data_IF_291510002923
#
_entry.id   IF_291510002923
#
_cell.length_a   1.000
_cell.length_b   1.000
_cell.length_c   1.000
_cell.angle_alpha   90.00
_cell.angle_beta   90.00
_cell.angle_gamma   90.00
#
_symmetry.space_group_name_H-M   'P 1'
#
loop_
_entity.id
_entity.type
_entity.pdbx_description
1 polymer ?
#
# COMPACT_ATOMS: atom_id res chain seq x y z
N UNK A 1 1.39 0.43 0.26
CA UNK A 1 1.94 1.89 0.69
C UNK A 1 1.41 2.56 -0.89
N UNK A 2 1.09 3.78 -0.76
CA UNK A 2 0.75 4.84 -1.43
C UNK A 2 1.49 4.51 -3.01
N UNK A 3 2.54 4.34 -2.95
CA UNK A 3 3.37 4.18 -4.37
C UNK A 3 2.94 3.14 -5.00
N UNK A 4 2.18 2.21 -5.03
CA UNK A 4 2.19 1.11 -5.19
C UNK A 4 0.60 1.39 -6.08
N UNK A 5 -0.96 1.79 -6.11
CA UNK A 5 -1.35 2.46 -6.93
C UNK A 5 -0.80 3.59 -7.68
N UNK A 6 -0.25 4.51 -7.39
CA UNK A 6 -0.18 5.46 -7.87
C UNK A 6 1.29 5.02 -8.72
N UNK A 7 1.71 4.26 -8.79
CA UNK A 7 2.91 3.67 -9.57
C UNK A 7 1.86 3.11 -10.81
N UNK A 8 0.64 2.01 -10.64
CA UNK A 8 -0.31 1.64 -10.70
C UNK A 8 -0.94 2.17 -12.14
N UNK A 9 -1.75 3.31 -11.49
CA UNK A 9 -1.98 4.74 -12.17
C UNK A 9 -1.09 4.95 -13.37
N UNK A 10 -0.29 5.45 -13.07
CA UNK A 10 1.07 6.11 -14.11
C UNK A 10 1.59 5.02 -15.28
N UNK A 11 1.45 3.80 -15.01
CA UNK A 11 1.44 2.95 -15.41
C UNK A 11 0.14 2.53 -16.74
N UNK A 12 -0.97 2.70 -16.06
CA UNK A 12 -2.24 2.34 -17.07
C UNK A 12 -2.42 3.76 -18.11
N UNK A 13 -1.88 4.79 -17.53
CA UNK A 13 -1.91 5.90 -18.03
C UNK A 13 -1.11 6.06 -19.47
N UNK A 14 0.52 5.76 -19.20
CA UNK A 14 1.19 5.45 -20.34
C UNK A 14 0.60 4.55 -21.51
N UNK A 15 0.37 3.29 -21.05
CA UNK A 15 0.20 2.86 -21.83
C UNK A 15 -1.36 2.67 -22.77
N UNK A 16 -2.24 3.66 -21.92
CA UNK A 16 -3.45 4.19 -22.84
C UNK A 16 -3.34 5.15 -23.48
N UNK A 17 -2.12 6.05 -23.73
CA UNK A 17 -1.90 7.27 -23.95
C UNK A 17 -1.02 6.56 -25.28
N UNK A 18 -0.49 4.99 -25.11
CA UNK A 18 0.20 4.37 -26.49
C UNK A 18 -1.34 3.65 -27.51
N UNK A 19 -2.08 2.82 -27.13
CA UNK A 19 -3.51 2.03 -27.18
C UNK A 19 -4.14 2.38 -26.61
N UNK A 20 -5.42 3.54 -26.27
CA UNK A 20 -6.66 3.47 -25.73
C UNK A 20 -7.63 2.45 -25.29
N UNK A 21 -7.56 1.93 -27.01
CA UNK A 21 -8.74 0.51 -26.91
C UNK A 21 -8.16 -0.54 -26.13
N UNK A 22 -6.93 -1.03 -26.70
CA UNK A 22 -6.20 -2.13 -25.99
C UNK A 22 -6.70 -1.88 -24.38
N UNK A 23 -6.07 -0.85 -23.79
CA UNK A 23 -5.32 -0.45 -22.22
C UNK A 23 -6.97 -0.26 -21.57
N UNK A 24 -8.07 -0.24 -22.15
CA UNK A 24 -9.47 0.64 -21.55
C UNK A 24 -9.66 -0.39 -20.47
N UNK A 25 -10.35 0.14 -19.61
CA UNK A 25 -11.08 -0.79 -18.65
C UNK A 25 -11.01 -1.07 -16.91
N UNK A 26 -11.37 -1.62 -16.21
CA UNK A 26 -11.38 -1.81 -15.09
C UNK A 26 -10.02 -2.26 -14.55
N UNK A 27 -9.45 -1.77 -13.49
CA UNK A 27 -8.26 -2.97 -13.08
C UNK A 27 -8.29 -2.44 -11.46
N UNK A 28 -8.09 -3.83 -10.63
CA UNK A 28 -8.10 -3.90 -9.24
C UNK A 28 -6.46 -4.13 -8.99
N UNK A 29 -5.87 -3.20 -7.93
CA UNK A 29 -4.70 -3.12 -7.20
C UNK A 29 -5.04 -3.30 -6.28
N UNK A 30 -4.33 -4.28 -5.48
CA UNK A 30 -4.08 -4.71 -4.40
C UNK A 30 -2.68 -5.51 -4.15
N UNK A 31 -2.36 -5.93 -2.89
CA UNK A 31 -1.22 -6.76 -2.52
C UNK A 31 -1.18 -8.30 -2.78
N UNK A 32 -0.31 -8.94 -2.58
CA UNK A 32 -0.49 -10.44 -3.29
C UNK A 32 -1.00 -11.17 -1.56
N UNK A 33 -1.42 -12.37 -2.20
CA UNK A 33 -2.32 -13.17 -1.18
C UNK A 33 -1.26 -13.59 0.32
N UNK A 34 -0.34 -13.65 0.13
CA UNK A 34 0.87 -13.58 1.09
C UNK A 34 1.03 -12.12 2.15
N UNK A 35 1.13 -10.96 1.95
CA UNK A 35 0.85 -10.20 2.53
C UNK A 35 -0.34 -9.69 2.87
N UNK A 36 -1.73 -10.17 2.63
CA UNK A 36 -2.71 -10.19 3.41
C UNK A 36 -2.77 -10.65 4.50
N UNK A 37 -3.10 -9.63 6.06
CA UNK A 37 -2.91 -10.22 6.91
C UNK A 37 -4.57 -9.12 7.91
N UNK A 38 -4.89 -10.01 8.99
CA UNK A 38 -5.73 -9.15 9.91
C UNK A 38 -5.31 -8.24 9.99
N UNK A 39 -6.45 -7.15 10.34
CA UNK A 39 -6.23 -5.73 11.11
C UNK A 39 -5.21 -5.42 11.93
N UNK A 40 -6.24 -6.26 12.79
CA UNK A 40 -5.23 -6.56 14.42
C UNK A 40 -3.68 -7.16 14.30
N UNK A 41 -2.89 -7.65 13.03
CA UNK A 41 -1.67 -8.16 13.29
C UNK A 41 -1.33 -6.91 11.79
N UNK A 42 -1.64 -6.25 11.72
CA UNK A 42 -1.31 -5.17 10.86
C UNK A 42 -1.26 -3.64 11.78
N UNK A 43 -2.05 -3.68 12.51
CA UNK A 43 -1.20 -3.12 13.84
C UNK A 43 -0.50 -3.36 14.93
N UNK A 44 -0.84 -4.73 15.31
CA UNK A 44 0.75 -5.04 15.89
C UNK A 44 1.99 -4.83 15.58
N UNK A 45 1.90 -4.98 13.71
CA UNK A 45 3.38 -4.71 12.86
C UNK A 45 3.28 -3.47 12.99
N UNK A 46 2.58 -2.44 12.77
CA UNK A 46 2.84 -0.36 13.32
C UNK A 46 3.44 -0.42 14.37
N UNK A 47 3.05 -0.88 15.06
CA UNK A 47 3.37 -0.58 16.61
C UNK A 47 4.77 -1.40 16.83
N UNK A 48 5.14 -2.44 16.53
CA UNK A 48 6.32 -2.62 16.96
C UNK A 48 7.46 -2.00 16.19
N UNK A 49 7.35 -1.71 14.45
CA UNK A 49 8.12 -0.71 14.04
C UNK A 49 7.99 0.68 14.23
N UNK A 50 7.04 0.96 15.16
CA UNK A 50 6.89 2.36 15.38
C UNK A 50 7.55 2.41 16.98
N UNK A 51 7.67 1.40 17.60
CA UNK A 51 8.67 1.51 18.98
C UNK A 51 7.89 2.36 20.39
N UNK A 52 9.27 2.76 20.90
CA UNK A 52 8.63 3.48 22.22
C UNK A 52 7.49 3.17 23.21
N UNK A 53 7.35 1.84 23.19
CA UNK A 53 6.28 1.28 23.74
C UNK A 53 4.72 1.75 23.08
N UNK A 54 4.74 1.61 21.98
CA UNK A 54 3.49 2.07 21.31
C UNK A 54 2.57 1.00 21.53
N UNK A 55 0.89 0.72 21.83
CA UNK A 55 0.36 -0.09 21.76
C UNK A 55 -1.05 0.09 21.53
N UNK A 56 -1.82 -0.77 20.90
CA UNK A 56 -3.22 -0.30 20.58
C UNK A 56 -4.40 -0.88 21.77
N UNK A 57 -5.74 -0.93 21.32
CA UNK A 57 -6.86 -1.24 22.31
C UNK A 57 -7.66 -1.43 21.19
N UNK A 58 -8.44 -2.56 21.15
CA UNK A 58 -9.60 -3.06 20.50
C UNK A 58 -10.75 -2.17 21.08
N UNK A 59 -11.39 -1.85 20.26
CA UNK A 59 -13.32 -1.22 20.95
C UNK A 59 -14.29 -1.35 19.71
N UNK A 60 -14.68 -2.70 20.28
CA UNK A 60 -15.94 -3.31 19.51
C UNK A 60 -17.03 -3.05 20.42
N UNK A 61 -17.81 -2.35 19.07
CA UNK A 61 -19.30 -2.13 19.12
C UNK A 61 -20.08 -2.66 18.82
N UNK A 62 -20.84 -3.63 19.43
CA UNK A 62 -21.60 -4.74 19.38
C UNK A 62 -22.61 -4.56 18.43
N UNK A 63 -23.04 -3.21 18.08
CA UNK A 63 -24.28 -2.37 17.33
C UNK A 63 -23.38 -2.30 15.26
N UNK A 64 -22.19 -2.73 15.04
CA UNK A 64 -21.39 -2.34 14.25
C UNK A 64 -22.25 -2.96 13.15
N UNK A 65 -22.13 -2.94 11.55
CA UNK A 65 -22.58 -3.73 10.96
C UNK A 65 -21.20 -4.73 10.90
N UNK A 66 -21.44 -5.98 10.84
CA UNK A 66 -20.39 -7.13 10.40
C UNK A 66 -19.72 -6.83 8.94
N UNK A 67 -18.50 -6.32 9.47
CA UNK A 67 -17.59 -6.48 8.02
C UNK A 67 -17.19 -7.26 7.17
N UNK A 68 -16.55 -7.81 6.15
CA UNK A 68 -16.40 -8.88 5.99
C UNK A 68 -14.89 -9.68 6.03
N UNK A 69 -15.11 -10.58 7.08
CA UNK A 69 -14.21 -11.23 7.81
C UNK A 69 -12.57 -11.15 7.06
N UNK A 70 -13.09 -11.00 5.78
CA UNK A 70 -11.60 -11.20 4.61
C UNK A 70 -11.91 -10.30 3.25
N UNK A 71 -11.51 -9.45 3.33
CA UNK A 71 -11.57 -8.74 1.64
C UNK A 71 -10.62 -8.95 0.74
N UNK A 72 -9.88 -8.78 -0.03
CA UNK A 72 -9.05 -8.74 -1.15
C UNK A 72 -9.16 -9.00 -2.49
N UNK A 73 -8.27 -8.17 -2.97
CA UNK A 73 -8.27 -7.09 -4.15
C UNK A 73 -7.85 -8.62 -5.38
N UNK A 74 -8.58 -8.97 -6.27
CA UNK A 74 -7.70 -9.97 -7.40
C UNK A 74 -7.20 -8.68 -8.18
N UNK A 75 -5.57 -9.24 -8.56
CA UNK A 75 -4.98 -8.34 -9.38
C UNK A 75 -4.13 -8.80 -10.48
N UNK A 76 -4.95 -9.80 -10.42
CA UNK A 76 -4.36 -10.67 -11.96
C UNK A 76 -4.66 -9.72 -13.37
N UNK A 77 -5.34 -9.22 -13.48
CA UNK A 77 -6.27 -8.65 -14.61
C UNK A 77 -4.81 -7.44 -15.18
N UNK A 78 -4.47 -6.86 -14.09
CA UNK A 78 -3.65 -5.65 -13.89
C UNK A 78 -2.03 -6.11 -14.42
N UNK A 79 -1.85 -7.29 -13.73
CA UNK A 79 -0.67 -8.44 -14.02
C UNK A 79 -0.44 -8.78 -15.16
N UNK A 80 -1.60 -9.29 -16.08
CA UNK A 80 -1.59 -10.08 -16.87
C UNK A 80 -1.47 -9.15 -18.32
N UNK A 81 -2.01 -8.03 -18.25
CA UNK A 81 -2.43 -6.89 -18.93
C UNK A 81 -0.72 -5.92 -19.05
N UNK A 82 -0.36 -5.72 -18.13
CA UNK A 82 0.80 -4.61 -17.48
C UNK A 82 2.07 -4.98 -17.39
N UNK A 83 2.00 -6.36 -16.77
CA UNK A 83 3.26 -6.57 -16.10
C UNK A 83 3.28 -6.17 -14.57
N UNK A 84 2.29 -5.71 -14.29
CA UNK A 84 2.27 -5.08 -12.76
C UNK A 84 2.55 -5.87 -11.57
N UNK A 85 3.20 -5.95 -10.91
CA UNK A 85 3.53 -6.18 -9.84
C UNK A 85 3.38 -5.09 -8.27
N UNK A 86 2.80 -5.80 -7.15
CA UNK A 86 3.51 -4.97 -5.94
C UNK A 86 4.96 -5.04 -6.05
N UNK A 87 5.33 -3.98 -5.45
CA UNK A 87 6.69 -3.79 -5.49
C UNK A 87 7.54 -4.23 -3.74
N UNK A 88 6.68 -3.74 -2.67
CA UNK A 88 7.28 -4.15 -1.41
C UNK A 88 6.17 -4.51 -0.96
N UNK A 89 6.76 -5.77 0.14
CA UNK A 89 5.34 -6.48 0.78
C UNK A 89 5.01 -5.96 1.90
N UNK A 90 4.57 -6.26 2.69
CA UNK A 90 3.63 -5.69 3.78
C UNK A 90 4.61 -4.77 4.76
N UNK A 91 5.76 -5.99 5.03
CA UNK A 91 7.11 -5.33 6.15
C UNK A 91 7.26 -3.84 5.57
N UNK A 92 7.97 -3.81 4.35
CA UNK A 92 8.69 -2.88 3.79
C UNK A 92 7.67 -2.01 3.36
N UNK A 93 6.44 -1.96 2.94
CA UNK A 93 5.17 -1.23 3.16
C UNK A 93 5.02 -0.17 4.40
N UNK A 94 5.09 -1.09 5.58
CA UNK A 94 4.38 -0.71 6.71
C UNK A 94 5.54 0.05 7.32
N UNK A 95 7.10 0.02 7.17
CA UNK A 95 8.15 0.62 7.50
C UNK A 95 8.50 1.57 6.88
N UNK A 96 8.06 2.11 5.58
CA UNK A 96 7.98 3.13 4.97
C UNK A 96 7.03 4.12 5.44
N UNK A 97 5.76 3.72 5.81
CA UNK A 97 4.74 4.45 6.54
C UNK A 97 5.29 5.25 7.82
N UNK A 98 5.74 4.55 8.73
CA UNK A 98 6.13 4.82 9.73
C UNK A 98 6.93 5.50 9.58
N UNK A 99 8.23 5.54 8.94
CA UNK A 99 9.31 6.51 8.25
C UNK A 99 8.91 8.11 8.35
N UNK A 100 7.76 7.89 7.21
CA UNK A 100 6.76 9.32 6.86
C UNK A 100 6.09 9.58 7.89
N UNK A 101 5.61 9.01 8.75
CA UNK A 101 5.08 9.64 9.63
C UNK A 101 5.88 10.13 11.31
N UNK A 102 6.72 9.49 11.10
CA UNK A 102 8.11 10.18 12.20
C UNK A 102 8.50 11.32 11.33
N UNK A 103 9.03 11.53 10.16
CA UNK A 103 9.31 12.89 10.13
C UNK A 103 8.47 13.56 9.76
N UNK A 104 6.28 14.09 9.58
CA UNK A 104 5.36 14.60 9.55
C UNK A 104 5.42 14.84 11.42
N UNK A 105 5.39 14.18 12.46
CA UNK A 105 4.81 14.28 13.60
C UNK A 105 5.91 15.02 13.89
N UNK A 106 7.61 14.93 13.76
CA UNK A 106 8.60 15.67 14.18
C UNK A 106 8.45 17.34 13.49
N UNK A 107 7.42 17.87 13.03
CA UNK A 107 8.02 19.23 12.13
C UNK A 107 9.11 19.00 10.84
N UNK A 108 9.46 18.22 10.92
CA UNK A 108 10.68 18.04 9.74
C UNK A 108 9.89 18.18 8.25
N UNK A 109 10.59 18.51 6.91
CA UNK A 109 10.37 18.17 5.68
C UNK A 109 10.67 17.20 5.40
N UNK A 110 9.25 16.72 5.06
CA UNK A 110 8.86 15.37 4.48
C UNK A 110 9.34 15.13 2.89
N UNK A 111 9.12 16.44 2.30
CA UNK A 111 9.81 16.34 0.82
C UNK A 111 11.34 15.18 0.64
N UNK A 112 11.87 15.54 0.82
CA UNK A 112 13.28 14.87 1.22
C UNK A 112 13.20 13.18 1.01
N UNK A 113 12.60 12.80 1.98
CA UNK A 113 11.95 11.40 2.53
C UNK A 113 11.06 10.69 1.44
N UNK A 114 10.29 11.97 0.79
CA UNK A 114 9.52 11.15 0.00
C UNK A 114 10.09 10.67 -1.75
N UNK A 115 10.81 11.66 -1.66
CA UNK A 115 12.15 11.66 -3.16
C UNK A 115 12.75 10.53 -2.74
N UNK A 116 13.57 10.20 -1.85
CA UNK A 116 14.47 9.05 -1.27
C UNK A 116 13.06 7.73 -1.19
N UNK A 117 12.38 7.62 -0.61
CA UNK A 117 11.23 6.86 -1.25
C UNK A 117 11.05 6.15 -2.35
N UNK A 118 10.70 7.38 -3.22
CA UNK A 118 10.26 7.22 -5.04
C UNK A 118 11.21 6.56 -5.47
N UNK A 119 12.66 7.14 -5.55
CA UNK A 119 14.02 6.22 -5.80
C UNK A 119 13.60 4.81 -5.79
N UNK A 120 14.08 4.88 -4.23
CA UNK A 120 14.20 3.17 -3.68
C UNK A 120 12.97 2.63 -4.78
N UNK A 121 11.96 2.80 -4.32
CA UNK A 121 10.87 2.27 -5.40
C UNK A 121 10.77 2.04 -6.56
N UNK A 122 11.27 2.85 -7.10
CA UNK A 122 12.10 2.29 -9.20
C UNK A 122 13.08 1.88 -9.36
N UNK A 123 14.13 1.60 -8.33
CA UNK A 123 15.14 0.82 -8.39
C UNK A 123 14.88 -0.89 -8.09
N UNK A 124 13.75 -0.72 -7.91
CA UNK A 124 13.38 -2.40 -7.99
C UNK A 124 12.90 -3.07 -8.90
#
# INVERSE_FOLDING_TARGET
>A
HVLEPVFAYLLIAQEQYRDKKRFEGCYNVGPNLEDCMETGDLVDLFCALWGDGLHWKSQQDSNEPHEANFLQLDHSRISSVFGWQPRWDISQAMRKTVEWYRVYLNGDPVEPLMKQQIREYMEI
#
